data_IF_757932521589
#
_entry.id   IF_757932521589
#
_cell.length_a   1.000
_cell.length_b   1.000
_cell.length_c   1.000
_cell.angle_alpha   90.00
_cell.angle_beta   90.00
_cell.angle_gamma   90.00
#
_symmetry.space_group_name_H-M   'P 1'
#
loop_
_entity.id
_entity.type
_entity.pdbx_description
1 polymer ?
#
# COMPACT_ATOMS: atom_id res chain seq x y z
N UNK A 1 -44.26 -5.92 35.25
CA UNK A 1 -44.15 -7.09 34.59
C UNK A 1 -44.28 -7.77 33.35
N UNK A 2 -45.34 -7.83 33.04
CA UNK A 2 -46.15 -8.38 31.64
C UNK A 2 -45.90 -7.71 30.71
N UNK A 3 -45.87 -5.54 30.86
CA UNK A 3 -45.05 -4.86 29.93
C UNK A 3 -43.95 -5.68 29.02
N UNK A 4 -42.95 -5.91 29.38
CA UNK A 4 -41.27 -6.48 29.26
C UNK A 4 -41.26 -7.75 28.94
N UNK A 5 -42.47 -8.64 29.25
CA UNK A 5 -42.17 -9.70 28.24
C UNK A 5 -42.66 -9.77 27.32
N UNK A 6 -43.98 -9.06 26.51
CA UNK A 6 -44.36 -8.55 25.50
C UNK A 6 -43.66 -7.83 24.63
N UNK A 7 -42.87 -6.82 25.50
CA UNK A 7 -41.69 -6.55 24.67
C UNK A 7 -40.52 -7.36 23.71
N UNK A 8 -40.25 -8.16 24.53
CA UNK A 8 -39.06 -8.98 24.50
C UNK A 8 -39.77 -10.36 23.16
N UNK A 9 -40.86 -10.32 23.11
CA UNK A 9 -41.25 -11.72 22.52
C UNK A 9 -41.26 -10.42 21.02
N UNK A 10 -42.14 -9.60 21.03
CA UNK A 10 -42.49 -8.70 20.09
C UNK A 10 -40.95 -8.19 19.29
N UNK A 11 -39.93 -7.97 19.86
CA UNK A 11 -38.72 -7.75 19.49
C UNK A 11 -37.90 -8.92 18.66
N UNK A 12 -38.11 -9.95 19.41
CA UNK A 12 -37.64 -11.43 18.99
C UNK A 12 -38.42 -12.03 17.68
N UNK A 13 -39.72 -11.80 17.54
CA UNK A 13 -40.35 -11.09 16.41
C UNK A 13 -40.19 -11.09 15.16
N UNK A 14 -39.63 -9.37 15.26
CA UNK A 14 -39.39 -8.54 14.83
C UNK A 14 -37.55 -8.34 14.28
N UNK A 15 -36.96 -9.26 14.85
CA UNK A 15 -35.77 -8.98 14.41
C UNK A 15 -35.20 -10.66 13.93
N UNK A 16 -36.15 -11.30 13.78
CA UNK A 16 -36.62 -12.99 13.05
C UNK A 16 -35.38 -12.67 11.75
N UNK A 17 -34.69 -12.84 11.30
CA UNK A 17 -34.21 -12.96 9.52
C UNK A 17 -34.97 -14.06 9.00
N UNK A 18 -35.67 -15.15 9.70
CA UNK A 18 -36.36 -15.62 8.89
C UNK A 18 -38.11 -16.48 9.43
N UNK A 19 -38.51 -15.76 8.83
CA UNK A 19 -39.87 -16.05 9.39
C UNK A 19 -40.95 -16.62 8.02
N UNK A 20 -41.17 -18.28 8.24
CA UNK A 20 -41.85 -19.29 7.19
C UNK A 20 -42.92 -18.66 7.08
N UNK A 21 -43.65 -18.02 7.57
CA UNK A 21 -45.17 -17.24 6.77
C UNK A 21 -45.07 -15.80 5.69
N UNK A 22 -43.67 -15.11 5.76
CA UNK A 22 -43.32 -14.44 4.61
C UNK A 22 -42.49 -14.41 4.06
N UNK A 23 -41.87 -15.77 2.97
CA UNK A 23 -40.74 -16.04 2.30
C UNK A 23 -40.03 -14.21 1.70
N UNK A 24 -40.90 -13.66 1.17
CA UNK A 24 -40.59 -12.58 0.39
C UNK A 24 -39.84 -11.25 1.42
N UNK A 25 -40.33 -11.23 2.94
CA UNK A 25 -39.57 -10.25 3.92
C UNK A 25 -38.38 -10.87 4.32
N UNK A 26 -38.08 -12.53 4.25
CA UNK A 26 -36.52 -12.92 4.64
C UNK A 26 -35.63 -12.34 3.58
N UNK A 27 -36.77 -12.64 2.31
CA UNK A 27 -35.27 -12.12 1.00
C UNK A 27 -34.93 -10.94 0.96
N UNK A 28 -35.48 -9.78 1.25
CA UNK A 28 -35.12 -8.34 1.51
C UNK A 28 -34.45 -8.49 2.85
N UNK A 29 -34.59 -9.21 3.68
CA UNK A 29 -33.49 -8.71 5.21
C UNK A 29 -32.14 -9.67 4.81
N UNK A 30 -31.95 -10.87 3.95
CA UNK A 30 -30.91 -11.61 3.62
C UNK A 30 -29.90 -10.70 2.54
N UNK A 31 -31.26 -10.09 1.71
CA UNK A 31 -30.27 -9.17 0.19
C UNK A 31 -29.77 -8.20 1.56
N UNK A 32 -30.44 -7.26 2.42
CA UNK A 32 -29.76 -6.54 2.97
C UNK A 32 -27.94 -6.70 3.72
N UNK A 33 -28.32 -7.78 4.47
CA UNK A 33 -26.80 -8.17 5.10
C UNK A 33 -26.13 -8.63 3.73
N UNK A 34 -26.47 -9.06 2.58
CA UNK A 34 -25.37 -9.65 1.37
C UNK A 34 -24.78 -8.05 1.53
N UNK A 35 -25.60 -7.19 0.80
CA UNK A 35 -25.96 -5.69 0.36
C UNK A 35 -24.27 -5.22 1.20
N UNK A 36 -24.57 -5.45 2.64
CA UNK A 36 -24.06 -4.46 3.43
C UNK A 36 -22.37 -5.52 4.13
N UNK A 37 -22.57 -6.63 3.52
CA UNK A 37 -21.44 -7.35 3.43
C UNK A 37 -20.31 -7.28 1.99
N UNK A 38 -20.91 -7.23 1.27
CA UNK A 38 -20.65 -6.72 -0.26
C UNK A 38 -19.71 -5.75 0.19
N UNK A 39 -20.43 -4.48 0.05
CA UNK A 39 -20.23 -2.96 0.57
C UNK A 39 -19.05 -2.82 1.32
N UNK A 40 -19.12 -3.25 2.79
CA UNK A 40 -17.98 -3.38 3.60
C UNK A 40 -16.56 -4.34 2.92
N UNK A 41 -16.80 -5.44 2.38
CA UNK A 41 -15.87 -5.90 1.78
C UNK A 41 -15.31 -5.60 0.94
N UNK A 42 -15.74 -4.61 -0.49
CA UNK A 42 -15.35 -4.30 -1.19
C UNK A 42 -14.22 -2.71 -0.55
N UNK A 43 -14.81 -2.25 0.70
CA UNK A 43 -13.82 -1.28 1.27
C UNK A 43 -12.59 -1.85 1.69
N UNK A 44 -12.86 -2.72 2.47
CA UNK A 44 -11.52 -3.26 3.38
C UNK A 44 -10.43 -3.69 2.21
N UNK A 45 -11.19 -4.24 0.74
CA UNK A 45 -10.26 -4.82 -0.19
C UNK A 45 -9.65 -3.42 -0.55
N UNK A 46 -10.30 -2.85 -1.28
CA UNK A 46 -9.62 -1.63 -1.89
C UNK A 46 -8.81 -0.62 -0.77
N UNK A 47 -9.29 -0.81 0.36
CA UNK A 47 -8.18 -0.35 1.15
C UNK A 47 -6.54 -0.81 1.32
N UNK A 48 -7.09 -2.18 2.06
CA UNK A 48 -5.80 -3.02 2.12
C UNK A 48 -4.90 -3.04 0.54
N UNK A 49 -5.74 -3.17 -0.71
CA UNK A 49 -5.01 -3.48 -1.98
C UNK A 49 -4.31 -2.07 -2.00
N UNK A 50 -4.56 -0.73 -2.02
CA UNK A 50 -3.89 0.74 -2.12
C UNK A 50 -2.96 0.59 -0.88
N UNK A 51 -2.83 0.46 0.45
CA UNK A 51 -1.79 0.31 1.12
C UNK A 51 -0.69 -0.32 0.81
N UNK A 52 -0.93 -1.90 0.10
CA UNK A 52 -0.37 -3.20 -0.30
C UNK A 52 0.64 -2.82 -1.51
N UNK A 53 0.20 -1.60 -2.21
CA UNK A 53 1.01 -1.13 -3.50
C UNK A 53 1.45 0.27 -3.21
N UNK A 54 1.28 1.16 -2.16
CA UNK A 54 1.87 1.91 -1.43
C UNK A 54 3.28 1.48 -0.83
N UNK A 55 3.13 0.68 -0.24
CA UNK A 55 4.05 0.05 0.94
C UNK A 55 4.93 -0.98 0.05
N UNK A 56 4.39 -1.46 -1.04
CA UNK A 56 5.40 -2.55 -1.75
C UNK A 56 6.57 -1.59 -2.49
N UNK A 57 5.75 -0.65 -2.74
CA UNK A 57 6.45 0.79 -3.91
C UNK A 57 7.32 1.22 -3.44
N UNK A 58 7.22 1.84 -2.03
CA UNK A 58 7.45 2.64 -1.37
C UNK A 58 9.48 2.07 -0.62
N UNK A 59 8.91 0.40 0.14
CA UNK A 59 9.79 -0.68 -0.20
C UNK A 59 11.31 -0.88 -1.11
N UNK A 60 10.64 -1.03 -2.35
CA UNK A 60 11.25 -0.68 -3.16
C UNK A 60 12.18 0.03 -3.41
N UNK A 61 11.71 1.47 -3.23
CA UNK A 61 11.81 2.71 -3.39
C UNK A 61 13.35 3.50 -2.35
N UNK A 62 12.71 2.59 -1.20
CA UNK A 62 13.65 2.79 -0.12
C UNK A 62 14.89 1.86 0.31
N UNK A 63 14.87 0.74 -0.66
CA UNK A 63 15.63 -0.44 -0.43
C UNK A 63 16.76 0.01 -1.65
N UNK A 64 16.31 0.51 -2.98
CA UNK A 64 17.14 1.21 -3.72
C UNK A 64 18.17 2.67 -3.50
N UNK A 65 17.13 3.64 -2.61
CA UNK A 65 17.75 4.96 -2.70
C UNK A 65 17.60 5.36 -1.30
N UNK A 66 17.30 4.47 -0.33
CA UNK A 66 17.62 4.68 1.21
C UNK A 66 16.23 5.62 1.56
N UNK A 67 16.04 5.77 2.83
CA UNK A 67 14.78 6.49 3.75
C UNK A 67 15.62 8.23 3.43
N UNK A 68 17.23 8.22 3.73
CA UNK A 68 17.63 9.32 3.80
C UNK A 68 19.03 9.30 2.46
N UNK A 69 19.16 10.50 2.31
CA UNK A 69 20.76 10.52 1.31
C UNK A 69 21.34 11.75 2.19
N UNK A 70 22.51 11.79 2.23
CA UNK A 70 23.50 13.00 2.48
C UNK A 70 24.32 13.28 1.44
N UNK A 71 23.86 14.49 1.09
CA UNK A 71 25.46 14.92 0.25
C UNK A 71 26.24 15.82 0.88
N UNK A 72 27.18 16.14 -0.07
CA UNK A 72 28.22 17.33 0.47
C UNK A 72 27.47 18.85 0.08
N UNK A 73 27.91 19.84 1.01
CA UNK A 73 27.73 20.98 0.17
C UNK A 73 28.51 21.66 -0.60
N UNK A 74 28.22 22.44 -1.60
CA UNK A 74 28.40 22.59 -2.70
C UNK A 74 30.21 22.65 -2.68
N UNK A 75 31.39 23.21 -1.66
CA UNK A 75 32.65 23.13 -1.93
C UNK A 75 33.33 21.92 -0.79
N UNK A 76 32.18 20.92 -0.57
CA UNK A 76 33.06 20.11 -0.49
C UNK A 76 32.32 18.53 -0.78
N UNK A 77 33.47 17.26 -0.58
CA UNK A 77 33.13 16.41 -1.09
C UNK A 77 33.27 15.57 0.24
N UNK A 78 32.70 13.65 0.10
CA UNK A 78 32.24 13.22 1.05
C UNK A 78 33.38 12.45 1.34
N UNK A 79 34.18 11.72 2.66
CA UNK A 79 35.51 11.27 2.54
C UNK A 79 34.91 9.89 3.20
N UNK A 80 35.62 8.80 2.64
CA UNK A 80 36.15 8.01 4.39
C UNK A 80 36.09 8.12 5.89
N UNK A 81 36.78 9.70 6.15
CA UNK A 81 36.11 9.83 7.07
C UNK A 81 35.21 10.76 7.56
N UNK A 82 34.62 11.37 6.26
CA UNK A 82 33.10 12.04 6.99
C UNK A 82 32.14 10.37 7.25
N UNK A 83 32.13 9.28 6.64
CA UNK A 83 31.34 7.98 6.74
C UNK A 83 32.24 7.44 8.38
N UNK A 84 33.03 7.34 8.60
CA UNK A 84 33.25 7.13 9.89
C UNK A 84 32.94 7.99 11.18
N UNK A 85 32.93 9.31 10.60
CA UNK A 85 32.64 10.15 11.71
C UNK A 85 31.03 10.30 12.42
N UNK A 86 30.09 9.90 11.07
CA UNK A 86 28.48 9.63 11.20
C UNK A 86 28.64 8.26 11.71
N UNK A 87 29.25 7.50 11.01
CA UNK A 87 28.90 6.00 11.73
C UNK A 87 29.02 5.96 13.23
N UNK A 88 30.41 6.79 13.83
CA UNK A 88 30.72 7.10 15.61
C UNK A 88 29.71 7.59 15.74
N UNK A 89 28.90 8.83 15.60
CA UNK A 89 28.14 9.76 16.27
C UNK A 89 27.06 9.07 16.36
N UNK A 90 26.30 8.38 15.53
CA UNK A 90 25.14 7.44 15.58
C UNK A 90 25.07 5.90 15.72
N UNK A 91 26.32 5.18 16.26
CA UNK A 91 25.79 3.66 16.18
C UNK A 91 25.01 3.08 16.12
N UNK A 92 24.78 2.19 15.10
CA UNK A 92 23.70 1.09 14.84
C UNK A 92 22.83 1.75 14.88
N UNK A 93 22.07 3.06 14.95
CA UNK A 93 21.01 3.49 14.82
C UNK A 93 20.10 3.20 13.20
N UNK A 94 20.87 3.22 12.36
CA UNK A 94 20.31 3.08 11.12
C UNK A 94 21.42 2.11 10.40
N UNK A 95 22.01 2.04 8.95
CA UNK A 95 22.77 1.87 8.26
C UNK A 95 23.08 2.49 7.40
N UNK A 96 24.09 2.68 6.57
CA UNK A 96 25.07 3.78 5.71
C UNK A 96 25.67 2.97 4.80
N UNK A 97 25.21 3.35 3.63
CA UNK A 97 25.94 2.75 2.38
C UNK A 97 26.67 3.93 1.78
N UNK A 98 28.06 4.11 1.40
CA UNK A 98 28.67 4.63 -0.01
C UNK A 98 28.26 4.34 -1.12
N UNK A 99 27.89 5.35 -2.35
CA UNK A 99 28.40 5.95 -3.21
C UNK A 99 28.91 6.49 -4.44
N UNK A 100 29.15 5.60 -4.88
CA UNK A 100 29.46 6.62 -6.46
C UNK A 100 28.66 6.52 -7.15
N UNK A 101 28.49 7.57 -8.11
CA UNK A 101 27.57 7.61 -9.03
C UNK A 101 28.39 8.24 -10.11
N UNK A 102 27.83 7.43 -11.66
CA UNK A 102 28.75 7.64 -13.06
C UNK A 102 27.04 8.03 -14.00
N UNK A 103 27.05 9.18 -14.94
CA UNK A 103 26.42 9.16 -15.78
C UNK A 103 27.14 8.57 -16.46
N UNK A 104 26.94 7.64 -17.82
CA UNK A 104 27.84 6.99 -18.73
C UNK A 104 27.04 6.54 -20.08
N UNK A 105 27.24 6.57 -21.05
CA UNK A 105 27.05 5.56 -21.95
C UNK A 105 27.54 4.32 -22.22
N UNK A 106 26.43 3.31 -22.74
CA UNK A 106 26.93 1.61 -22.59
C UNK A 106 26.60 1.60 -23.93
N UNK A 107 28.10 1.01 -24.42
CA UNK A 107 28.13 0.47 -25.94
C UNK A 107 27.54 -1.20 -25.38
N UNK A 108 26.58 -1.25 -26.27
CA UNK A 108 26.49 -2.52 -27.03
C UNK A 108 27.02 -2.82 -27.79
N UNK A 109 27.12 -4.38 -28.54
CA UNK A 109 27.20 -5.00 -29.84
C UNK A 109 26.92 -3.93 -31.00
N UNK A 110 25.24 -3.73 -30.66
CA UNK A 110 24.36 -3.49 -31.66
C UNK A 110 24.05 -1.44 -31.41
N UNK A 111 24.21 -1.28 -30.34
CA UNK A 111 23.56 -0.14 -29.84
C UNK A 111 24.26 0.51 -28.90
N UNK A 112 23.49 2.22 -28.40
CA UNK A 112 24.43 3.09 -27.26
C UNK A 112 23.13 3.31 -26.22
N UNK A 113 23.42 3.16 -25.28
CA UNK A 113 22.46 3.29 -23.99
C UNK A 113 22.70 4.66 -23.15
N UNK A 114 22.18 5.81 -22.57
CA UNK A 114 22.63 6.23 -21.32
C UNK A 114 22.16 5.76 -20.53
N UNK A 115 23.12 4.98 -19.02
CA UNK A 115 23.12 4.51 -18.46
C UNK A 115 23.18 5.61 -16.78
N UNK A 116 22.94 4.92 -15.72
CA UNK A 116 23.66 5.25 -14.46
C UNK A 116 24.36 4.41 -13.63
N UNK A 117 25.07 4.15 -13.95
CA UNK A 117 26.45 3.20 -12.96
C UNK A 117 26.32 3.85 -11.91
N UNK A 118 26.23 3.11 -11.18
CA UNK A 118 25.56 3.15 -9.39
C UNK A 118 27.02 2.00 -8.68
N UNK A 119 27.90 2.65 -7.74
CA UNK A 119 28.54 1.56 -7.25
C UNK A 119 29.11 2.02 -5.85
N UNK A 120 28.75 0.93 -4.92
CA UNK A 120 28.60 0.72 -3.43
C UNK A 120 29.74 -0.40 -3.21
N UNK A 121 30.37 0.39 -1.65
CA UNK A 121 30.94 -1.47 -1.03
C UNK A 121 30.51 -2.37 -0.71
N UNK A 122 31.11 -3.79 -0.75
CA UNK A 122 30.89 -4.92 -0.42
C UNK A 122 30.09 -5.08 1.20
N UNK A 123 30.90 -4.31 1.91
CA UNK A 123 30.82 -4.64 3.33
C UNK A 123 29.21 -3.37 3.75
N UNK A 124 28.74 -2.72 2.59
CA UNK A 124 28.03 -1.67 3.10
C UNK A 124 26.10 -2.05 2.76
N UNK A 125 25.40 -1.80 3.64
CA UNK A 125 23.97 -2.44 4.14
C UNK A 125 23.17 -2.82 2.34
N UNK A 126 23.42 -1.72 1.41
CA UNK A 126 22.62 -2.05 0.52
C UNK A 126 23.51 -2.94 -0.55
N UNK A 127 24.91 -3.79 -0.40
CA UNK A 127 25.18 -4.54 -0.98
C UNK A 127 24.28 -5.57 -0.43
N UNK A 128 24.04 -6.29 0.43
CA UNK A 128 23.15 -7.18 1.30
C UNK A 128 21.81 -7.32 0.40
N UNK A 129 21.20 -5.80 1.28
CA UNK A 129 20.05 -5.62 0.52
C UNK A 129 19.54 -5.83 -1.01
N UNK A 130 20.16 -5.20 -1.99
CA UNK A 130 20.22 -5.55 -3.64
C UNK A 130 20.22 -7.30 -3.32
N UNK A 131 20.55 -7.73 -2.87
CA UNK A 131 20.81 -9.54 -3.40
C UNK A 131 19.27 -10.24 -3.41
N UNK A 132 18.13 -9.75 -3.19
CA UNK A 132 16.98 -9.88 -2.93
C UNK A 132 16.36 -9.68 -4.16
N UNK A 133 17.08 -8.53 -4.91
CA UNK A 133 16.12 -8.35 -6.89
C UNK A 133 17.11 -9.22 -6.98
N UNK A 134 18.64 -9.65 -6.83
CA UNK A 134 19.36 -10.62 -8.04
C UNK A 134 18.27 -11.69 -8.18
N UNK A 135 18.30 -11.59 -9.89
CA UNK A 135 17.75 -12.72 -10.39
C UNK A 135 18.32 -14.03 -10.82
N UNK A 136 19.65 -13.46 -11.66
CA UNK A 136 20.72 -14.76 -11.66
C UNK A 136 21.83 -13.88 -11.54
N UNK A 137 22.64 -14.98 -11.34
CA UNK A 137 24.35 -14.69 -11.26
C UNK A 137 24.83 -13.95 -9.93
N UNK A 138 25.58 -13.31 -9.65
CA UNK A 138 26.60 -12.83 -8.47
C UNK A 138 27.04 -11.50 -8.83
N UNK A 139 26.77 -10.17 -7.75
CA UNK A 139 28.05 -9.22 -7.84
C UNK A 139 29.28 -9.69 -7.24
N UNK A 140 30.57 -9.49 -8.39
CA UNK A 140 31.66 -9.37 -7.65
C UNK A 140 33.03 -8.12 -7.61
N UNK A 141 33.69 -8.40 -7.65
CA UNK A 141 34.82 -6.59 -7.50
C UNK A 141 35.24 -6.23 -9.08
N UNK A 142 34.91 -7.29 -10.37
CA UNK A 142 35.87 -6.95 -11.44
C UNK A 142 34.19 -7.03 -12.57
N UNK A 143 33.27 -7.09 -12.05
CA UNK A 143 32.20 -7.37 -13.00
C UNK A 143 30.98 -6.26 -12.56
N UNK A 144 29.60 -6.32 -13.22
CA UNK A 144 28.78 -5.50 -13.60
C UNK A 144 27.80 -6.22 -13.44
N UNK A 145 26.29 -5.60 -12.65
CA UNK A 145 25.01 -6.75 -12.58
C UNK A 145 24.11 -5.84 -13.54
N UNK A 146 23.23 -6.14 -14.14
CA UNK A 146 22.50 -4.62 -15.37
C UNK A 146 21.08 -4.95 -15.04
N UNK A 147 20.32 -4.63 -15.28
CA UNK A 147 18.44 -4.66 -14.95
C UNK A 147 18.17 -5.40 -16.10
N UNK A 148 17.38 -6.13 -15.57
CA UNK A 148 16.46 -7.11 -16.41
C UNK A 148 16.24 -6.64 -17.70
N UNK A 149 15.62 -5.97 -17.46
CA UNK A 149 14.62 -5.34 -18.93
C UNK A 149 15.87 -4.77 -19.95
N UNK A 150 17.23 -4.25 -19.36
CA UNK A 150 18.50 -4.09 -20.64
C UNK A 150 18.67 -5.01 -20.66
N UNK A 151 19.30 -6.31 -19.96
CA UNK A 151 19.48 -7.57 -20.68
C UNK A 151 18.95 -8.26 -21.98
N UNK A 152 17.55 -8.10 -21.58
CA UNK A 152 16.53 -8.41 -22.70
C UNK A 152 15.98 -8.00 -23.75
N UNK A 153 16.08 -6.34 -23.77
CA UNK A 153 16.31 -5.21 -24.31
C UNK A 153 17.31 -5.40 -26.23
N UNK A 154 18.29 -5.82 -25.41
CA UNK A 154 19.62 -6.21 -26.27
C UNK A 154 20.42 -7.82 -26.70
N UNK A 155 18.95 -8.34 -26.40
CA UNK A 155 19.73 -9.69 -26.17
C UNK A 155 20.57 -10.15 -25.31
N UNK A 156 21.64 -9.55 -24.47
CA UNK A 156 22.28 -9.58 -23.60
C UNK A 156 22.28 -10.97 -22.73
N UNK A 157 23.98 -11.85 -22.62
CA UNK A 157 23.92 -13.02 -21.93
C UNK A 157 25.29 -13.01 -20.29
N UNK A 158 24.37 -13.63 -19.10
CA UNK A 158 26.16 -13.70 -18.48
C UNK A 158 27.07 -13.80 -19.22
N UNK A 159 28.19 -13.11 -19.01
CA UNK A 159 28.99 -13.51 -19.30
C UNK A 159 29.88 -12.41 -20.51
N UNK A 160 28.67 -11.92 -21.26
CA UNK A 160 28.73 -10.56 -22.26
C UNK A 160 30.16 -9.35 -21.19
N UNK A 161 30.34 -8.88 -22.54
CA UNK A 161 31.35 -7.62 -22.62
C UNK A 161 30.69 -6.39 -22.55
N UNK A 162 30.40 -5.08 -21.73
CA UNK A 162 30.07 -3.95 -21.91
C UNK A 162 31.14 -2.91 -21.98
N UNK A 163 31.13 -1.82 -22.59
CA UNK A 163 31.93 -1.20 -22.93
C UNK A 163 31.10 0.84 -22.17
N UNK A 164 31.57 1.18 -21.27
CA UNK A 164 31.37 2.32 -20.58
C UNK A 164 31.98 2.79 -20.83
N UNK A 165 31.40 4.27 -21.57
CA UNK A 165 31.92 5.87 -21.57
C UNK A 165 31.20 6.62 -20.72
N UNK A 166 32.22 6.98 -19.90
CA UNK A 166 32.28 8.36 -18.87
C UNK A 166 32.57 9.42 -19.79
N UNK A 167 31.51 10.56 -19.18
CA UNK A 167 31.79 12.14 -19.87
C UNK A 167 32.01 12.94 -18.44
N UNK A 168 32.89 14.00 -18.75
CA UNK A 168 33.32 14.77 -17.96
C UNK A 168 33.42 16.03 -19.04
N UNK A 169 32.43 17.08 -19.00
CA UNK A 169 32.36 18.52 -19.29
C UNK A 169 32.26 18.20 -21.05
N UNK A 170 31.26 17.20 -21.53
CA UNK A 170 31.19 17.01 -22.99
C UNK A 170 32.22 16.00 -23.47
N UNK A 171 33.38 15.32 -23.18
CA UNK A 171 34.41 15.07 -23.69
C UNK A 171 34.32 13.17 -22.97
N UNK A 172 35.15 12.57 -23.48
CA UNK A 172 35.24 11.37 -22.59
C UNK A 172 36.28 11.33 -22.05
N UNK A 173 35.84 10.97 -20.50
CA UNK A 173 37.02 11.07 -19.48
C UNK A 173 37.54 9.79 -19.41
N UNK A 174 36.60 8.91 -19.80
CA UNK A 174 37.42 7.19 -19.03
C UNK A 174 36.55 6.19 -20.19
N UNK A 175 37.12 5.40 -20.55
CA UNK A 175 36.60 3.80 -21.09
C UNK A 175 36.85 2.94 -20.37
N UNK A 176 35.78 2.25 -19.61
CA UNK A 176 35.84 0.83 -18.97
C UNK A 176 35.37 -0.57 -19.91
N UNK A 177 35.51 -1.73 -19.92
CA UNK A 177 34.96 -2.64 -20.37
C UNK A 177 34.81 -3.61 -19.00
N UNK A 178 33.47 -4.21 -18.97
CA UNK A 178 33.46 -4.70 -17.76
C UNK A 178 32.45 -6.26 -18.52
N UNK A 179 32.41 -7.12 -17.67
CA UNK A 179 31.87 -8.40 -18.21
C UNK A 179 30.46 -8.72 -16.90
N UNK A 180 29.50 -8.63 -17.80
CA UNK A 180 28.17 -8.70 -17.21
C UNK A 180 28.23 -10.44 -16.53
N UNK A 181 28.33 -9.91 -14.72
CA UNK A 181 28.08 -11.28 -13.90
C UNK A 181 26.62 -11.55 -13.63
N UNK A 182 25.80 -10.85 -13.70
CA UNK A 182 24.63 -10.92 -12.80
C UNK A 182 23.25 -9.84 -13.47
N UNK A 183 22.29 -10.48 -13.43
CA UNK A 183 20.74 -9.55 -13.69
C UNK A 183 20.07 -9.16 -12.70
N UNK A 184 19.03 -8.11 -12.16
CA UNK A 184 18.76 -7.98 -11.09
C UNK A 184 17.44 -7.41 -12.03
N UNK A 185 16.04 -7.13 -11.42
CA UNK A 185 14.81 -7.17 -11.22
C UNK A 185 14.22 -6.41 -10.13
N UNK A 186 13.34 -5.28 -10.59
CA UNK A 186 13.02 -4.40 -9.15
C UNK A 186 11.72 -4.01 -9.58
N UNK A 187 11.00 -4.69 -10.73
CA UNK A 187 9.83 -4.28 -11.47
C UNK A 187 9.40 -3.19 -11.88
N UNK A 188 11.01 -2.25 -11.41
CA UNK A 188 10.51 -0.60 -12.06
C UNK A 188 11.30 -0.17 -13.40
N UNK A 189 10.30 -0.01 -14.25
CA UNK A 189 11.14 0.08 -15.58
C UNK A 189 12.34 0.87 -15.50
N UNK A 190 12.61 1.81 -15.02
CA UNK A 190 13.51 2.93 -15.16
C UNK A 190 14.62 2.52 -14.67
N UNK A 191 14.32 1.42 -13.54
CA UNK A 191 15.67 0.98 -12.59
C UNK A 191 16.29 -0.23 -13.99
N UNK A 192 15.54 -0.93 -13.85
CA UNK A 192 15.69 -2.38 -14.60
C UNK A 192 16.11 -2.00 -16.18
N UNK A 193 15.80 -0.57 -16.34
CA UNK A 193 16.29 -0.53 -17.75
C UNK A 193 17.61 0.52 -18.14
N UNK A 194 18.01 1.09 -17.16
CA UNK A 194 18.69 2.22 -17.27
C UNK A 194 19.94 2.38 -15.80
N UNK A 195 19.49 1.26 -14.70
CA UNK A 195 21.14 1.28 -13.72
C UNK A 195 21.64 -0.14 -13.87
N UNK A 196 22.87 0.27 -13.53
CA UNK A 196 24.04 -0.68 -13.84
C UNK A 196 24.80 -0.77 -12.60
N UNK A 197 25.21 -1.30 -11.53
CA UNK A 197 25.52 -2.01 -10.59
C UNK A 197 27.10 -2.65 -10.22
N UNK A 198 27.81 -2.05 -9.50
CA UNK A 198 28.99 -2.69 -9.36
C UNK A 198 29.53 -2.39 -8.06
N UNK A 199 31.13 -2.87 -7.91
CA UNK A 199 31.44 -3.08 -6.22
C UNK A 199 32.81 -1.07 -7.02
N UNK A 200 32.84 -0.62 -5.79
CA UNK A 200 33.57 0.45 -5.86
C UNK A 200 35.17 0.54 -6.27
N UNK A 201 35.34 -0.91 -5.85
CA UNK A 201 36.92 -1.11 -6.73
C UNK A 201 37.35 -0.87 -7.94
N UNK A 202 36.17 -0.52 -8.57
CA UNK A 202 36.06 -0.46 -10.19
C UNK A 202 36.55 0.81 -10.32
N UNK A 203 36.63 1.94 -9.29
CA UNK A 203 37.12 3.72 -9.67
C UNK A 203 38.53 3.73 -9.50
N UNK A 204 39.04 3.94 -10.43
CA UNK A 204 40.51 4.78 -9.52
C UNK A 204 40.53 5.59 -8.65
N UNK A 205 41.65 5.48 -7.33
CA UNK A 205 41.97 5.88 -6.40
C UNK A 205 41.71 7.02 -5.81
N UNK A 206 40.72 7.59 -6.40
CA UNK A 206 39.95 9.08 -5.98
C UNK A 206 38.63 8.97 -4.87
N UNK A 207 38.54 8.54 -3.47
CA UNK A 207 38.00 8.25 -2.55
C UNK A 207 37.07 9.02 -2.51
N UNK A 208 36.33 9.95 -3.29
CA UNK A 208 35.28 10.64 -3.30
C UNK A 208 33.71 10.02 -3.33
N UNK A 209 32.76 10.27 -2.28
CA UNK A 209 31.57 9.73 -2.45
C UNK A 209 30.57 10.86 -2.81
N UNK A 210 29.92 10.65 -3.59
CA UNK A 210 28.52 11.39 -4.40
C UNK A 210 27.93 11.39 -3.54
N UNK A 211 27.06 10.52 -2.53
CA UNK A 211 26.14 10.72 -1.35
C UNK A 211 26.45 9.53 -0.57
N UNK A 212 26.00 9.21 0.70
CA UNK A 212 26.09 8.31 1.83
C UNK A 212 24.41 8.21 2.01
N UNK A 213 23.63 6.94 1.56
CA UNK A 213 22.30 6.48 1.49
C UNK A 213 22.39 5.75 3.34
N UNK A 214 21.59 6.40 3.71
CA UNK A 214 20.62 6.10 5.03
C UNK A 214 19.43 5.30 4.77
N UNK A 215 19.71 4.38 5.54
CA UNK A 215 18.47 3.10 5.65
C UNK A 215 18.16 2.95 7.12
N UNK A 216 17.05 3.82 7.68
CA UNK A 216 16.27 3.67 9.23
C UNK A 216 15.06 3.37 9.16
N UNK A 217 15.05 2.11 9.68
CA UNK A 217 14.03 1.03 9.58
C UNK A 217 13.17 1.74 10.51
N UNK A 218 13.23 1.82 11.61
CA UNK A 218 11.74 3.33 12.43
C UNK A 218 12.14 4.39 12.06
N UNK A 219 12.17 5.01 11.39
CA UNK A 219 11.84 6.21 11.00
C UNK A 219 12.07 7.11 12.08
N UNK A 220 12.99 6.85 13.05
CA UNK A 220 13.47 8.01 14.47
C UNK A 220 14.17 8.58 14.49
N UNK A 221 15.00 8.49 13.72
CA UNK A 221 16.94 9.30 13.89
C UNK A 221 16.88 10.63 13.38
N UNK A 222 16.42 11.76 13.91
CA UNK A 222 17.38 13.10 13.80
C UNK A 222 18.64 13.27 13.34
N UNK A 223 18.93 13.54 12.23
CA UNK A 223 20.18 14.13 11.92
C UNK A 223 20.93 15.64 12.19
N UNK A 224 20.27 16.13 12.97
CA UNK A 224 20.46 17.18 13.84
C UNK A 224 22.02 17.67 14.05
N UNK A 225 22.41 16.32 14.51
CA UNK A 225 23.66 16.92 15.71
C UNK A 225 24.80 16.64 13.67
N UNK A 226 24.49 16.47 12.21
CA UNK A 226 25.50 16.63 11.31
C UNK A 226 24.82 17.54 10.30
N UNK A 227 23.70 17.95 10.30
CA UNK A 227 22.78 19.10 9.23
C UNK A 227 23.45 20.26 9.07
N UNK A 228 24.64 20.58 9.94
CA UNK A 228 25.28 22.02 9.56
C UNK A 228 26.19 22.17 8.40
N UNK A 229 26.77 20.81 8.12
CA UNK A 229 27.91 20.58 7.25
C UNK A 229 27.21 19.85 6.19
N UNK A 230 26.36 19.43 6.03
CA UNK A 230 25.61 18.32 4.76
C UNK A 230 24.20 18.97 4.49
N UNK A 231 24.04 18.65 3.19
CA UNK A 231 22.38 18.84 2.44
C UNK A 231 21.93 17.05 2.83
N UNK A 232 20.45 17.20 3.23
CA UNK A 232 19.77 16.49 3.95
C UNK A 232 18.60 15.90 2.79
N UNK A 233 18.47 14.49 2.03
CA UNK A 233 17.41 14.56 1.67
C UNK A 233 16.52 13.78 2.12
N UNK A 234 15.07 13.63 2.55
CA UNK A 234 14.15 12.60 2.36
C UNK A 234 14.13 11.81 1.22
N UNK A 235 13.45 10.43 1.69
CA UNK A 235 12.91 9.57 0.94
C UNK A 235 12.17 9.97 -0.32
N UNK A 236 10.95 11.42 0.11
CA UNK A 236 9.70 11.95 -0.85
C UNK A 236 10.41 13.17 -1.73
N UNK A 237 11.47 13.40 -0.98
CA UNK A 237 12.67 14.69 -1.98
C UNK A 237 13.17 13.77 -3.28
N UNK A 238 14.01 12.72 -2.63
CA UNK A 238 14.73 12.10 -3.76
C UNK A 238 13.58 11.15 -4.50
N UNK A 239 12.68 10.82 -4.48
CA UNK A 239 11.88 9.96 -5.26
C UNK A 239 10.03 10.66 -5.63
N UNK A 240 10.43 12.37 -5.65
CA UNK A 240 8.96 13.05 -5.67
C UNK A 240 8.75 13.04 -6.85
N UNK A 241 8.59 12.40 -7.81
CA UNK A 241 7.82 12.19 -8.58
C UNK A 241 7.10 10.54 -8.48
N UNK A 242 7.67 9.59 -8.16
CA UNK A 242 6.64 8.41 -7.38
C UNK A 242 5.85 8.43 -6.63
N UNK A 243 6.24 9.98 -5.85
CA UNK A 243 5.77 9.86 -4.10
C UNK A 243 4.31 10.60 -4.99
N UNK A 244 4.53 11.93 -5.85
CA UNK A 244 3.07 12.20 -6.35
C UNK A 244 2.59 11.45 -7.08
N UNK A 245 2.82 10.76 -7.71
CA UNK A 245 2.48 10.11 -8.61
C UNK A 245 1.21 9.08 -7.75
N UNK A 246 2.16 8.56 -6.94
CA UNK A 246 1.57 7.26 -5.45
C UNK A 246 0.17 8.35 -4.83
N UNK A 247 0.31 9.51 -4.36
CA UNK A 247 -0.27 10.13 -3.69
C UNK A 247 -1.64 10.73 -4.72
N UNK A 248 -1.22 10.84 -5.96
CA UNK A 248 -2.22 10.96 -7.34
C UNK A 248 -3.92 10.24 -7.39
N UNK A 249 -3.25 8.95 -6.55
CA UNK A 249 -4.35 7.87 -6.57
C UNK A 249 -5.46 8.08 -5.09
N UNK A 250 -5.23 8.82 -4.40
CA UNK A 250 -5.62 8.77 -3.16
C UNK A 250 -6.81 9.38 -3.63
N UNK A 251 -7.16 10.56 -4.26
CA UNK A 251 -8.51 11.07 -4.44
C UNK A 251 -9.38 10.06 -5.57
N UNK A 252 -9.11 9.91 -6.32
CA UNK A 252 -10.20 8.74 -6.97
C UNK A 252 -10.61 7.77 -6.22
N UNK A 253 -9.58 7.07 -5.03
CA UNK A 253 -10.15 5.75 -4.19
C UNK A 253 -11.15 6.15 -3.42
N UNK A 254 -10.16 7.25 -2.25
CA UNK A 254 -11.56 8.11 -1.55
C UNK A 254 -12.58 8.73 -2.02
N UNK A 255 -12.98 8.65 -3.28
CA UNK A 255 -14.22 8.83 -3.95
C UNK A 255 -14.88 7.85 -4.40
N UNK A 256 -14.51 6.96 -4.65
CA UNK A 256 -14.57 5.53 -5.30
C UNK A 256 -15.25 4.82 -3.88
N UNK A 257 -15.14 5.08 -2.66
CA UNK A 257 -15.05 4.56 -1.28
C UNK A 257 -16.41 5.39 -0.52
N UNK A 258 -16.08 6.83 -1.28
CA UNK A 258 -17.31 7.31 -0.46
C UNK A 258 -18.80 6.90 -1.24
N UNK A 259 -18.61 6.53 -2.65
CA UNK A 259 -19.63 6.02 -3.33
C UNK A 259 -20.70 4.68 -2.90
N UNK A 260 -19.12 3.63 -2.62
CA UNK A 260 -19.54 2.37 -1.81
C UNK A 260 -20.40 2.37 -0.39
N UNK A 261 -19.70 3.63 0.20
CA UNK A 261 -20.51 3.84 1.20
C UNK A 261 -21.90 4.14 1.14
N UNK A 262 -22.14 5.37 0.43
CA UNK A 262 -23.36 5.93 0.16
C UNK A 262 -24.82 4.59 -0.32
N UNK A 263 -24.09 3.49 -1.22
CA UNK A 263 -24.76 2.68 -1.68
C UNK A 263 -25.23 2.05 0.05
N UNK A 264 -23.49 1.52 0.87
CA UNK A 264 -24.23 0.82 1.91
C UNK A 264 -25.75 1.78 2.59
N UNK A 265 -25.43 2.62 2.90
CA UNK A 265 -26.29 3.71 3.31
C UNK A 265 -27.85 3.53 2.86
N UNK A 266 -27.58 3.78 1.08
CA UNK A 266 -29.00 3.74 0.56
C UNK A 266 -29.86 2.28 1.43
N UNK A 267 -29.00 1.53 0.87
CA UNK A 267 -29.94 -0.21 1.31
C UNK A 267 -30.02 -0.24 2.58
N UNK A 268 -29.55 0.31 3.82
CA UNK A 268 -29.91 0.28 5.24
C UNK A 268 -31.40 1.02 5.07
N UNK A 269 -31.19 1.94 4.54
CA UNK A 269 -32.57 2.65 4.30
C UNK A 269 -33.99 1.97 4.00
N UNK A 270 -33.31 1.81 2.59
CA UNK A 270 -34.78 0.83 1.90
C UNK A 270 -35.11 -0.42 2.36
N UNK A 271 -33.84 -0.96 3.72
CA UNK A 271 -34.80 -1.70 3.89
C UNK A 271 -35.38 -1.60 5.50
N UNK A 272 -35.10 -0.57 6.33
CA UNK A 272 -36.12 0.10 7.06
C UNK A 272 -37.43 0.33 6.52
N UNK A 273 -37.07 1.34 5.38
CA UNK A 273 -38.70 1.82 4.66
C UNK A 273 -39.32 0.59 4.49
N UNK A 274 -38.97 -0.36 3.83
CA UNK A 274 -40.25 -1.70 3.53
C UNK A 274 -40.62 -2.04 4.57
N UNK A 275 -39.83 -2.68 5.80
CA UNK A 275 -40.04 -3.18 6.99
C UNK A 275 -41.16 -2.20 7.50
N UNK A 276 -41.17 -1.06 7.37
CA UNK A 276 -42.13 -0.15 7.93
C UNK A 276 -43.42 -0.38 7.08
N UNK A 277 -43.50 -0.09 5.59
CA UNK A 277 -44.27 -0.36 4.58
C UNK A 277 -45.23 -1.14 4.84
N UNK A 278 -44.42 -2.78 4.88
CA UNK A 278 -45.08 -3.91 5.02
C UNK A 278 -46.03 -4.34 6.18
N UNK A 279 -45.43 -4.11 7.40
CA UNK A 279 -45.43 -4.21 8.63
C UNK A 279 -46.42 -2.64 9.41
N UNK A 280 -46.84 -2.06 8.25
CA UNK A 280 -47.60 -0.69 8.55
C UNK A 280 -48.91 -1.44 9.72
N UNK A 281 -50.04 -2.05 8.82
CA UNK A 281 -50.73 -2.92 9.61
C UNK A 281 -50.75 -3.37 11.02
N UNK A 282 -49.19 -4.19 11.34
CA UNK A 282 -49.21 -5.06 12.01
C UNK A 282 -48.84 -3.96 13.16
N UNK A 283 -48.08 -2.53 12.62
CA UNK A 283 -47.32 -1.98 13.62
C UNK A 283 -48.88 -1.25 14.58
N UNK A 284 -49.35 -0.73 13.62
CA UNK A 284 -51.23 0.06 13.69
C UNK A 284 -51.69 -0.84 14.72
N UNK A 285 -51.84 -2.28 15.01
CA UNK A 285 -52.21 -3.27 16.37
C UNK A 285 -51.44 -2.98 16.97
N UNK A 286 -49.88 -2.82 16.90
CA UNK A 286 -49.14 -3.15 18.22
C UNK A 286 -49.83 -1.72 18.80
N UNK A 287 -49.69 -0.57 18.10
CA UNK A 287 -50.06 1.37 18.86
C UNK A 287 -51.33 1.45 19.17
N UNK A 288 -52.34 0.49 18.80
CA UNK A 288 -54.01 0.59 19.48
C UNK A 288 -53.70 -0.33 20.73
N UNK A 289 -53.09 -1.50 20.53
CA UNK A 289 -52.68 -2.39 21.75
C UNK A 289 -52.37 -1.48 22.96
N UNK A 290 -51.69 -0.20 22.75
CA UNK A 290 -50.83 1.01 23.79
C UNK A 290 -49.57 0.63 24.10
N UNK A 291 -48.98 0.56 22.91
CA UNK A 291 -47.58 0.23 22.58
C UNK A 291 -47.03 1.71 22.19
N UNK A 292 -45.69 2.13 23.21
CA UNK A 292 -45.07 3.50 23.06
C UNK A 292 -44.55 3.53 21.58
N UNK A 293 -44.45 4.42 20.80
CA UNK A 293 -44.16 4.96 19.84
C UNK A 293 -42.24 4.98 20.08
N UNK A 294 -41.67 5.41 21.56
CA UNK A 294 -40.56 5.30 21.83
C UNK A 294 -39.80 3.83 21.47
N UNK A 295 -40.76 3.05 22.32
CA UNK A 295 -40.47 1.19 22.22
C UNK A 295 -40.62 0.80 20.72
N UNK A 296 -41.27 1.06 19.40
CA UNK A 296 -41.45 0.73 18.02
C UNK A 296 -39.59 1.62 17.80
N UNK A 297 -39.82 2.76 17.95
CA UNK A 297 -38.00 3.21 17.16
C UNK A 297 -37.18 2.40 17.76
N UNK A 298 -37.27 2.06 18.80
CA UNK A 298 -36.06 0.92 19.43
C UNK A 298 -36.05 0.00 19.00
N UNK A 299 -37.28 -0.87 18.86
CA UNK A 299 -37.19 -2.55 18.02
C UNK A 299 -36.37 -1.97 16.47
N UNK A 300 -36.83 -1.00 15.67
CA UNK A 300 -36.60 -0.90 14.61
C UNK A 300 -35.06 -0.64 14.09
N UNK A 301 -34.65 0.09 15.05
CA UNK A 301 -32.79 0.34 15.76
C UNK A 301 -32.00 -0.68 15.92
N UNK A 302 -32.76 -1.57 16.89
CA UNK A 302 -32.16 -2.76 17.43
C UNK A 302 -32.08 -3.80 15.56
N UNK A 303 -33.32 -3.43 15.72
CA UNK A 303 -33.28 -4.44 14.21
C UNK A 303 -31.87 -4.14 13.47
N UNK A 304 -32.35 -2.85 12.86
CA UNK A 304 -31.30 -2.29 11.57
C UNK A 304 -29.60 -2.05 12.20
N UNK A 305 -29.33 -2.46 13.24
CA UNK A 305 -28.06 -1.99 13.83
C UNK A 305 -27.69 -3.99 13.83
N UNK A 306 -28.52 -4.93 14.53
CA UNK A 306 -28.10 -6.33 14.08
C UNK A 306 -27.52 -6.85 12.81
N UNK A 307 -28.43 -6.49 11.63
CA UNK A 307 -28.07 -6.79 10.60
C UNK A 307 -27.18 -6.05 9.96
N UNK A 308 -26.96 -5.09 10.28
CA UNK A 308 -25.24 -4.11 10.02
C UNK A 308 -24.27 -4.75 10.41
N UNK A 309 -24.29 -5.29 11.90
CA UNK A 309 -23.53 -6.24 12.33
C UNK A 309 -23.14 -7.06 11.85
N UNK A 310 -24.12 -8.14 11.36
CA UNK A 310 -24.35 -9.28 11.23
C UNK A 310 -23.15 -9.35 9.43
N UNK A 311 -23.68 -8.13 8.64
CA UNK A 311 -22.96 -7.92 7.57
C UNK A 311 -21.64 -7.59 7.88
N UNK A 312 -21.01 -6.71 8.45
CA UNK A 312 -20.05 -6.13 9.07
C UNK A 312 -19.39 -7.12 9.25
N UNK A 313 -19.33 -8.17 10.06
CA UNK A 313 -18.90 -9.29 11.19
C UNK A 313 -18.26 -10.31 9.52
N UNK A 314 -19.33 -10.91 8.73
CA UNK A 314 -19.14 -11.51 7.82
C UNK A 314 -17.99 -10.74 6.63
N UNK A 315 -18.57 -9.42 6.04
CA UNK A 315 -17.03 -9.11 5.54
C UNK A 315 -15.52 -8.71 5.88
N UNK A 316 -15.77 -8.54 7.32
CA UNK A 316 -14.76 -8.70 7.89
C UNK A 316 -14.09 -10.01 7.64
N UNK A 317 -14.02 -11.20 8.35
CA UNK A 317 -14.14 -12.63 8.52
C UNK A 317 -13.70 -12.77 6.92
N UNK A 318 -14.84 -12.49 5.74
CA UNK A 318 -14.31 -12.91 3.99
C UNK A 318 -12.87 -12.22 4.14
N UNK A 319 -12.87 -10.53 3.99
CA UNK A 319 -12.01 -9.77 3.72
C UNK A 319 -10.62 -10.32 4.01
N UNK A 320 -10.21 -10.83 5.40
CA UNK A 320 -9.15 -11.30 6.13
C UNK A 320 -9.09 -12.60 5.21
N UNK A 321 -9.91 -13.37 5.17
CA UNK A 321 -9.75 -14.74 4.40
C UNK A 321 -9.06 -14.45 3.34
N UNK A 322 -9.71 -13.79 2.46
CA UNK A 322 -9.06 -13.08 1.05
C UNK A 322 -7.41 -12.71 1.03
N UNK A 323 -7.39 -11.76 2.16
CA UNK A 323 -5.94 -11.44 2.11
C UNK A 323 -5.23 -11.81 2.64
N UNK A 324 -5.24 -12.98 3.70
CA UNK A 324 -4.93 -14.25 3.95
C UNK A 324 -4.27 -15.12 2.82
N UNK A 325 -5.03 -15.52 1.93
CA UNK A 325 -5.43 -16.09 1.00
C UNK A 325 -4.37 -15.82 -0.25
N UNK A 326 -4.00 -14.74 -0.54
CA UNK A 326 -3.59 -13.81 -1.36
C UNK A 326 -1.77 -14.07 -0.84
N UNK A 327 -1.94 -13.29 0.09
CA UNK A 327 -0.75 -12.82 1.08
C UNK A 327 -0.04 -14.44 0.75
N UNK A 328 -0.40 -15.81 1.15
CA UNK A 328 0.25 -16.76 1.36
C UNK A 328 0.70 -17.60 -0.50
N UNK A 329 -0.39 -17.45 -1.23
CA UNK A 329 -0.74 -18.30 -2.27
C UNK A 329 -0.60 -17.82 -3.57
N UNK A 330 -0.58 -16.19 -3.15
CA UNK A 330 0.03 -15.06 -4.54
C UNK A 330 -1.77 -15.46 -5.54
N UNK A 331 -2.20 -15.68 -5.65
CA UNK A 331 -3.67 -16.38 -5.89
C UNK A 331 -4.20 -15.21 -7.41
N UNK A 332 -3.29 -13.96 -7.40
CA UNK A 332 -3.99 -12.77 -8.68
C UNK A 332 -2.61 -12.57 -8.72
N UNK A 333 -2.25 -13.12 -9.94
CA UNK A 333 -0.50 -12.47 -10.56
C UNK A 333 -1.11 -11.42 -11.86
N UNK A 334 0.04 -10.61 -11.20
CA UNK A 334 0.26 -9.11 -12.42
C UNK A 334 1.05 -9.27 -13.09
N UNK A 335 1.17 -8.40 -14.08
CA UNK A 335 2.51 -8.09 -14.95
C UNK A 335 3.02 -6.98 -13.89
N UNK A 336 4.33 -7.37 -13.47
CA UNK A 336 5.22 -6.82 -12.92
C UNK A 336 5.63 -4.96 -13.44
N UNK A 337 6.16 -5.54 -14.84
CA UNK A 337 6.45 -4.06 -15.42
C UNK A 337 5.40 -3.19 -15.07
N UNK A 338 4.02 -3.34 -15.22
CA UNK A 338 2.93 -2.54 -15.34
C UNK A 338 2.53 -1.83 -13.92
N UNK A 339 2.76 -2.76 -13.02
CA UNK A 339 1.93 -2.83 -11.85
C UNK A 339 3.26 -2.60 -10.53
N UNK A 340 4.56 -2.85 -11.00
CA UNK A 340 6.08 -2.59 -9.93
C UNK A 340 5.56 -3.38 -9.11
N UNK A 341 5.01 -4.95 -9.26
CA UNK A 341 4.81 -6.11 -8.73
C UNK A 341 4.21 -7.32 -9.25
N UNK A 342 5.11 -8.33 -9.03
CA UNK A 342 4.49 -9.57 -9.68
C UNK A 342 2.68 -10.20 -9.33
N UNK A 343 2.86 -9.98 -8.13
CA UNK A 343 1.37 -10.61 -7.22
C UNK A 343 0.53 -9.03 -6.52
N UNK A 344 -0.77 -9.09 -6.81
CA UNK A 344 -1.38 -8.32 -6.20
C UNK A 344 -1.41 -7.96 -4.31
N UNK A 345 -0.62 -7.22 -4.85
CA UNK A 345 -0.10 -6.79 -2.80
C UNK A 345 -1.15 -6.32 -2.24
N UNK A 346 -1.40 -6.90 -0.99
CA UNK A 346 -2.15 -6.89 0.00
C UNK A 346 -1.60 -6.57 1.46
N UNK A 347 -2.17 -5.23 2.34
CA UNK A 347 -1.83 -5.31 3.63
C UNK A 347 -2.95 -5.04 4.22
N UNK A 348 -2.78 -5.87 5.34
CA UNK A 348 -3.87 -5.82 6.96
C UNK A 348 -3.79 -5.05 7.63
N UNK A 349 -4.48 -4.13 7.69
CA UNK A 349 -4.65 -2.89 8.57
C UNK A 349 -5.80 -2.90 9.45
N UNK A 350 -5.61 -2.99 10.73
CA UNK A 350 -6.52 -3.35 11.93
C UNK A 350 -7.34 -2.18 11.90
N UNK A 351 -6.72 -0.56 11.46
CA UNK A 351 -7.54 0.54 11.93
C UNK A 351 -8.58 0.59 10.90
N UNK A 352 -8.74 -0.02 9.80
CA UNK A 352 -9.66 -0.23 8.75
C UNK A 352 -11.60 -0.50 9.95
N UNK A 353 -10.62 -2.30 10.77
CA UNK A 353 -12.07 -2.28 11.52
C UNK A 353 -12.59 -1.42 12.58
N UNK A 354 -11.72 -0.69 13.21
CA UNK A 354 -11.69 0.18 14.10
C UNK A 354 -13.02 1.25 13.60
N UNK A 355 -12.80 1.58 12.30
CA UNK A 355 -13.05 2.75 11.81
C UNK A 355 -14.79 2.48 11.24
N UNK A 356 -14.67 1.34 10.43
CA UNK A 356 -16.18 0.38 9.71
C UNK A 356 -17.35 0.24 10.69
N UNK A 357 -16.29 -0.47 11.88
CA UNK A 357 -17.77 -1.22 12.68
C UNK A 357 -18.38 -0.13 13.55
N UNK A 358 -17.83 0.87 13.94
CA UNK A 358 -18.46 2.07 14.58
C UNK A 358 -19.42 3.25 13.39
N UNK A 359 -18.99 3.51 12.31
CA UNK A 359 -19.58 4.15 11.37
C UNK A 359 -20.53 2.94 10.39
N UNK A 360 -20.90 1.79 10.87
CA UNK A 360 -21.96 1.00 10.01
C UNK A 360 -22.90 1.34 11.15
N UNK A 361 -22.70 1.22 12.65
CA UNK A 361 -23.73 1.49 13.49
C UNK A 361 -24.79 2.13 13.71
N UNK A 362 -23.61 3.95 13.56
CA UNK A 362 -23.91 5.12 13.13
C UNK A 362 -24.87 5.45 12.27
N UNK A 363 -24.81 4.79 10.69
CA UNK A 363 -25.37 4.92 9.40
C UNK A 363 -26.79 3.99 9.94
N UNK A 364 -26.56 2.74 10.68
CA UNK A 364 -27.89 2.21 11.37
C UNK A 364 -28.92 2.72 11.92
N UNK A 365 -28.55 3.72 12.53
CA UNK A 365 -29.10 4.48 13.97
C UNK A 365 -29.68 5.66 13.24
N UNK A 366 -28.82 6.47 12.52
CA UNK A 366 -29.53 7.62 12.16
C UNK A 366 -30.63 6.95 10.63
N UNK A 367 -30.23 6.00 9.91
CA UNK A 367 -31.21 5.77 8.91
C UNK A 367 -33.00 5.27 9.81
N UNK A 368 -32.56 4.61 10.72
CA UNK A 368 -33.80 4.03 11.60
C UNK A 368 -34.73 5.60 12.14
N UNK A 369 -33.72 6.33 12.05
CA UNK A 369 -34.56 7.50 12.86
C UNK A 369 -35.44 8.25 11.68
N UNK A 370 -34.17 8.61 10.73
CA UNK A 370 -35.22 9.10 9.16
C UNK A 370 -35.96 8.18 8.90
N UNK A 371 -36.48 6.99 9.05
CA UNK A 371 -37.62 6.42 8.25
C UNK A 371 -38.71 6.38 9.29
N UNK A 372 -38.90 6.20 10.21
CA UNK A 372 -39.64 6.56 11.20
C UNK A 372 -40.27 7.66 11.07
N UNK A 373 -39.13 9.16 11.34
CA UNK A 373 -39.95 10.45 11.39
C UNK A 373 -41.15 9.92 9.65
N UNK A 374 -40.59 9.86 8.57
CA UNK A 374 -41.25 10.36 6.93
C UNK A 374 -42.55 9.17 7.30
N UNK A 375 -42.65 8.17 7.68
CA UNK A 375 -43.56 7.27 8.14
C UNK A 375 -44.60 7.31 8.94
N UNK A 376 -44.13 8.20 10.21
CA UNK A 376 -45.50 8.53 11.10
C UNK A 376 -46.05 9.99 10.88
N UNK A 377 -46.11 10.31 9.56
CA UNK A 377 -46.70 11.75 8.80
C UNK A 377 -47.30 11.01 7.40
N UNK A 378 -47.41 9.99 7.50
CA UNK A 378 -48.54 9.59 6.49
C UNK A 378 -49.37 8.23 6.97
#
# INVERSE_FOLDING_TARGET
>A
MKYQKINKLVLFRFISIWDQRFKFESLVNVFSILITTICTFSVIIILSVNDGFKKNIVNILTDLNGDKRIYPDEYLSLSEFDYQQITSIYKDQFKISRFHTKKCIVKTSQNSEAMLWMSTNKDDYFFENIKKYLVDGILTDSTVVAGDLFLEKYDLKLGDYLSFFVFKDNFVESAYKFQVSGSFKTNIPDYDSHLILSTYNLFDDEIEFEYFQINDFENTVSLDKINKKYLINDASEINSSFYQWLNSYDNPIKLLVFFIVVIALLNIINNNYYLLYYKKKQINILLSLGMNNASLKTIIVIRSSLYSIIGCLAAILLAYLFIYLQSNYYLIPLPGYVYFTEYLPVQVNFYYILFIFPFALTTAFLSSILNYNLVSYE
#
